data_IF_856553753829
#
_entry.id   IF_856553753829
#
_cell.length_a   1.000
_cell.length_b   1.000
_cell.length_c   1.000
_cell.angle_alpha   90.00
_cell.angle_beta   90.00
_cell.angle_gamma   90.00
#
_symmetry.space_group_name_H-M   'P 1'
#
loop_
_entity.id
_entity.type
_entity.pdbx_description
1 polymer ?
#
# COMPACT_ATOMS: atom_id res chain seq x y z
N UNK A 1 -13.27 -20.53 4.40
CA UNK A 1 -13.68 -19.33 4.08
C UNK A 1 -13.59 -18.05 4.88
N UNK A 2 -12.84 -17.16 4.31
CA UNK A 2 -12.64 -15.57 5.25
C UNK A 2 -13.44 -15.00 4.32
N UNK A 3 -14.36 -13.67 4.95
CA UNK A 3 -15.34 -12.86 4.04
C UNK A 3 -14.89 -12.58 2.85
N UNK A 4 -13.51 -12.23 2.69
CA UNK A 4 -13.18 -11.99 1.20
C UNK A 4 -13.19 -12.46 0.07
N UNK A 5 -13.21 -14.15 0.42
CA UNK A 5 -13.25 -15.20 -0.45
C UNK A 5 -14.79 -15.07 -1.11
N UNK A 6 -15.83 -14.82 -0.40
CA UNK A 6 -17.30 -14.68 -0.37
C UNK A 6 -17.35 -13.19 -1.23
N UNK A 7 -16.73 -12.56 -1.35
CA UNK A 7 -17.08 -10.98 -1.79
C UNK A 7 -16.24 -10.50 -3.03
N UNK A 8 -15.21 -11.96 -3.35
CA UNK A 8 -14.33 -11.91 -4.32
C UNK A 8 -13.23 -10.72 -3.81
N UNK A 9 -12.97 -10.42 -2.64
CA UNK A 9 -11.99 -9.49 -2.65
C UNK A 9 -10.46 -9.55 -2.47
N UNK A 10 -9.47 -9.39 -3.25
CA UNK A 10 -8.09 -9.85 -3.52
C UNK A 10 -7.28 -8.88 -2.35
N UNK A 11 -6.57 -9.51 -2.06
CA UNK A 11 -5.58 -8.75 -0.66
C UNK A 11 -4.16 -9.44 -1.13
N UNK A 12 -2.88 -7.66 -0.93
CA UNK A 12 -1.66 -8.13 -1.25
C UNK A 12 -1.05 -7.38 -0.32
N UNK A 13 -0.33 -8.29 0.50
CA UNK A 13 0.99 -8.27 1.86
C UNK A 13 1.78 -7.43 1.16
N UNK A 14 3.03 -6.99 1.29
CA UNK A 14 4.02 -6.09 1.24
C UNK A 14 4.75 -6.33 2.54
N UNK A 15 5.62 -7.54 2.12
CA UNK A 15 6.74 -8.07 3.36
C UNK A 15 8.07 -8.00 3.02
N UNK A 16 9.04 -7.09 3.43
CA UNK A 16 10.10 -6.58 3.12
C UNK A 16 11.58 -7.78 2.31
N UNK A 17 10.76 -8.79 2.67
CA UNK A 17 12.01 -9.91 2.99
C UNK A 17 11.51 -10.72 1.52
N UNK A 18 10.42 -10.53 0.47
CA UNK A 18 10.48 -10.87 -0.44
C UNK A 18 10.78 -10.28 -2.14
N UNK A 19 10.89 -11.52 -3.17
CA UNK A 19 11.51 -11.42 -4.47
C UNK A 19 10.49 -9.55 -4.81
N UNK A 20 10.96 -8.97 -4.48
CA UNK A 20 10.44 -7.54 -5.46
C UNK A 20 9.77 -7.57 -6.61
N UNK A 21 10.88 -8.16 -7.85
CA UNK A 21 10.15 -8.14 -9.33
C UNK A 21 9.09 -9.37 -9.12
N UNK A 22 8.95 -10.84 -8.60
CA UNK A 22 7.57 -11.14 -8.57
C UNK A 22 6.89 -10.69 -7.84
N UNK A 23 6.94 -9.67 -7.26
CA UNK A 23 5.52 -9.21 -6.74
C UNK A 23 5.11 -8.18 -7.66
N UNK A 24 5.91 -7.04 -7.95
CA UNK A 24 5.66 -6.78 -8.82
C UNK A 24 4.79 -7.48 -10.56
N UNK A 25 5.13 -8.14 -10.72
CA UNK A 25 4.97 -9.48 -11.49
C UNK A 25 3.36 -9.42 -11.32
N UNK A 26 3.16 -9.88 -9.83
CA UNK A 26 1.67 -10.53 -9.22
C UNK A 26 0.83 -8.97 -9.23
N UNK A 27 1.04 -7.55 -9.29
CA UNK A 27 -0.07 -6.66 -9.11
C UNK A 27 -0.11 -6.00 -10.44
N UNK A 28 1.05 -6.93 -11.48
CA UNK A 28 0.76 -5.90 -13.54
C UNK A 28 -0.60 -7.46 -13.67
N UNK A 29 -0.34 -8.46 -13.14
CA UNK A 29 -1.30 -9.39 -13.21
C UNK A 29 -2.97 -9.59 -12.99
N UNK A 30 -2.82 -8.71 -11.55
CA UNK A 30 -3.85 -8.91 -10.89
C UNK A 30 -3.71 -7.62 -9.74
N UNK A 31 -4.67 -6.93 -10.07
CA UNK A 31 -4.41 -5.88 -9.03
C UNK A 31 -5.60 -5.84 -8.10
N UNK A 32 -4.73 -5.61 -6.76
CA UNK A 32 -5.15 -6.10 -5.66
C UNK A 32 -6.22 -5.18 -5.00
N UNK A 33 -7.54 -5.09 -4.70
CA UNK A 33 -8.34 -4.52 -3.92
C UNK A 33 -7.75 -3.49 -2.79
N UNK A 34 -6.98 -4.51 -1.84
CA UNK A 34 -6.66 -4.21 -0.43
C UNK A 34 -5.33 -4.20 -0.69
N UNK A 35 -4.19 -3.46 0.16
CA UNK A 35 -2.83 -3.44 0.31
C UNK A 35 -2.73 -3.47 1.29
N UNK A 36 -1.64 -4.45 1.81
CA UNK A 36 -1.24 -3.88 3.36
C UNK A 36 0.24 -4.28 3.60
N UNK A 37 0.81 -3.25 4.44
CA UNK A 37 2.37 -3.15 4.02
C UNK A 37 3.26 -2.59 5.38
N UNK A 38 4.05 -2.40 5.60
CA UNK A 38 4.99 -1.27 6.44
C UNK A 38 5.07 0.20 5.65
N UNK A 39 4.86 1.00 6.08
CA UNK A 39 4.92 2.76 5.75
C UNK A 39 6.00 2.60 4.55
N UNK A 40 7.23 1.96 4.72
CA UNK A 40 8.51 1.85 3.46
C UNK A 40 8.48 1.13 2.85
N UNK A 41 7.76 0.11 2.90
CA UNK A 41 7.34 -0.76 1.75
C UNK A 41 6.37 -0.08 0.71
N UNK A 42 5.38 0.29 1.10
CA UNK A 42 4.28 0.48 0.75
C UNK A 42 5.10 2.12 -0.08
N UNK A 43 5.48 3.18 0.38
CA UNK A 43 6.33 4.10 -0.47
C UNK A 43 6.72 4.22 -1.35
N UNK A 44 7.80 3.12 -1.50
CA UNK A 44 8.98 2.55 -2.42
C UNK A 44 7.61 1.40 -3.73
N UNK A 45 6.86 1.38 -3.57
CA UNK A 45 5.98 1.06 -4.56
C UNK A 45 5.07 1.80 -5.13
N UNK A 46 4.99 2.91 -4.22
CA UNK A 46 3.98 3.92 -4.77
C UNK A 46 5.53 5.37 -5.13
N UNK A 47 6.48 4.95 -5.01
CA UNK A 47 7.79 6.33 -5.34
C UNK A 47 8.05 5.59 -6.98
N UNK A 48 8.01 3.97 -6.69
CA UNK A 48 8.50 3.39 -8.40
C UNK A 48 7.59 3.07 -9.11
N UNK A 49 5.73 3.84 -8.77
CA UNK A 49 4.82 3.87 -10.01
C UNK A 49 4.43 2.42 -10.46
N UNK A 50 4.95 1.41 -9.31
CA UNK A 50 3.86 0.19 -9.30
C UNK A 50 2.76 0.01 -8.72
N UNK A 51 2.26 1.03 -8.06
CA UNK A 51 1.14 1.68 -7.58
C UNK A 51 0.70 3.21 -7.91
N UNK A 52 -0.61 3.24 -8.59
CA UNK A 52 -0.89 4.62 -8.21
C UNK A 52 -2.04 5.01 -7.38
N UNK A 53 -1.29 5.86 -6.59
CA UNK A 53 -1.91 6.98 -5.30
C UNK A 53 -3.31 7.37 -5.97
N UNK A 54 -3.71 7.39 -7.43
CA UNK A 54 -5.01 7.95 -7.64
C UNK A 54 -6.00 6.97 -7.55
N UNK A 55 -5.87 5.51 -7.02
CA UNK A 55 -6.90 4.94 -6.71
C UNK A 55 -6.67 4.78 -5.16
N UNK A 56 -6.58 5.45 -4.67
CA UNK A 56 -6.88 5.02 -3.07
C UNK A 56 -7.62 5.95 -2.51
N UNK A 57 -8.89 5.29 -2.08
CA UNK A 57 -9.73 5.36 -1.68
C UNK A 57 -9.24 6.08 -0.27
N UNK A 58 -9.20 5.07 0.43
CA UNK A 58 -8.83 5.10 2.10
C UNK A 58 -7.61 4.52 1.70
N UNK A 59 -6.99 5.16 3.33
CA UNK A 59 -5.68 4.39 3.93
C UNK A 59 -6.10 4.49 5.52
N UNK A 60 -5.81 3.36 6.05
CA UNK A 60 -6.04 2.74 7.24
C UNK A 60 -4.02 2.51 7.97
N UNK A 61 -3.90 3.14 9.36
CA UNK A 61 -3.05 3.20 9.88
C UNK A 61 -3.59 2.37 11.16
N UNK A 62 -2.30 0.86 11.31
CA UNK A 62 -2.99 0.35 12.54
C UNK A 62 -1.23 1.13 13.25
N UNK A 63 -1.94 1.21 14.39
CA UNK A 63 -1.19 1.48 15.59
C UNK A 63 -0.37 3.11 15.22
N UNK A 64 -1.05 4.03 14.83
CA UNK A 64 -0.76 5.17 14.41
C UNK A 64 0.06 5.98 14.99
N UNK A 65 0.10 5.99 16.71
CA UNK A 65 1.16 6.69 17.31
C UNK A 65 2.79 6.26 17.25
N UNK A 66 2.71 4.58 17.42
CA UNK A 66 3.57 4.02 17.31
C UNK A 66 4.18 3.88 15.45
N UNK A 67 3.36 4.44 14.72
CA UNK A 67 3.71 5.24 13.21
C UNK A 67 4.62 6.49 13.12
N UNK A 68 3.64 7.65 13.71
CA UNK A 68 3.71 8.86 13.64
C UNK A 68 5.16 9.01 14.62
N UNK A 69 5.58 8.33 15.53
CA UNK A 69 6.69 8.29 16.51
C UNK A 69 8.23 7.66 16.04
N UNK A 70 7.91 6.92 15.15
CA UNK A 70 9.29 6.33 14.34
C UNK A 70 9.83 6.71 13.80
N UNK A 71 9.56 8.12 12.94
CA UNK A 71 9.72 8.41 12.12
C UNK A 71 9.40 8.18 10.63
N UNK A 72 8.19 7.34 10.74
CA UNK A 72 7.49 7.43 9.17
C UNK A 72 6.37 8.53 9.06
N UNK A 73 6.46 9.46 9.56
CA UNK A 73 5.80 10.78 9.65
C UNK A 73 5.64 11.21 7.83
N UNK A 74 6.89 11.26 7.47
CA UNK A 74 7.04 12.01 6.72
C UNK A 74 7.06 11.36 5.32
N UNK A 75 6.64 9.69 5.48
CA UNK A 75 6.70 8.74 4.26
C UNK A 75 4.77 8.81 4.34
N UNK A 76 4.38 8.92 5.32
CA UNK A 76 2.84 8.54 5.19
C UNK A 76 2.14 10.03 4.39
N UNK A 77 2.81 11.39 5.00
CA UNK A 77 2.64 12.49 4.49
C UNK A 77 2.39 12.76 3.22
N UNK A 78 3.87 11.95 2.50
CA UNK A 78 3.93 11.98 1.29
C UNK A 78 3.32 11.17 0.38
N UNK A 79 2.57 9.73 1.25
CA UNK A 79 1.97 9.07 0.47
C UNK A 79 0.19 10.20 0.72
N UNK A 80 -0.35 10.59 1.62
CA UNK A 80 -1.11 11.60 1.66
C UNK A 80 -1.27 12.19 0.44
N UNK A 81 -0.14 13.10 0.62
CA UNK A 81 -0.19 14.25 -0.48
C UNK A 81 -0.16 13.78 -1.91
N UNK A 82 0.85 12.79 -2.49
CA UNK A 82 -0.07 12.06 -3.66
C UNK A 82 -1.23 11.60 -3.80
N UNK A 83 -2.14 10.96 -2.87
CA UNK A 83 -3.29 10.85 -3.12
C UNK A 83 -4.14 12.13 -3.70
N UNK A 84 -3.87 13.38 -3.18
CA UNK A 84 -4.82 14.61 -3.29
C UNK A 84 -3.87 15.67 -4.57
N UNK A 85 -2.95 15.11 -5.07
CA UNK A 85 -2.32 15.82 -6.18
C UNK A 85 -3.43 15.53 -7.53
N UNK A 86 -4.87 16.26 -7.19
CA UNK A 86 -5.55 16.43 -8.07
C UNK A 86 -6.00 17.96 -7.62
N UNK A 87 -5.44 19.26 -7.66
CA UNK A 87 -5.79 19.97 -7.91
C UNK A 87 -4.62 21.21 -9.63
#
# INVERSE_FOLDING_TARGET
MALGDYMGASCHAFTGDTNRQAEVQKLQIEAPHIMVGTPGSVFDMLNRRYLSPKYIKMLVLDKADEILSRGFKDQIYNIFQKRNGNT
#
